data_IF_352031441526
#
_entry.id   IF_352031441526
#
_cell.length_a   1.000
_cell.length_b   1.000
_cell.length_c   1.000
_cell.angle_alpha   90.00
_cell.angle_beta   90.00
_cell.angle_gamma   90.00
#
_symmetry.space_group_name_H-M   'P 1'
#
loop_
_entity.id
_entity.type
_entity.pdbx_description
1 polymer ?
#
# COMPACT_ATOMS: atom_id res chain seq x y z
N UNK A 1 10.90 15.50 -21.30
CA UNK A 1 10.94 14.58 -20.97
C UNK A 1 9.11 14.29 -20.37
N UNK A 2 8.35 13.47 -21.37
CA UNK A 2 7.20 12.88 -20.72
C UNK A 2 7.05 12.23 -19.62
N UNK A 3 7.09 12.97 -17.83
CA UNK A 3 6.26 11.72 -17.68
C UNK A 3 4.92 11.41 -17.74
N UNK A 4 4.77 10.15 -17.62
CA UNK A 4 3.12 9.90 -17.89
C UNK A 4 1.98 9.81 -16.44
N UNK A 5 2.64 11.06 -16.02
CA UNK A 5 1.84 11.08 -14.17
C UNK A 5 0.63 12.41 -15.25
N UNK A 6 -0.32 11.66 -14.24
CA UNK A 6 -1.52 12.64 -14.49
C UNK A 6 -2.18 13.37 -12.87
N UNK A 7 -2.95 13.75 -13.37
CA UNK A 7 -4.27 14.02 -11.90
C UNK A 7 -4.86 12.46 -11.97
N UNK A 8 -5.24 12.47 -10.89
CA UNK A 8 -6.40 11.89 -9.92
C UNK A 8 -7.27 12.21 -9.02
N UNK A 9 -8.84 11.71 -9.43
CA UNK A 9 -9.67 12.28 -8.37
C UNK A 9 -10.30 10.94 -7.66
N UNK A 10 -10.70 11.30 -6.19
CA UNK A 10 -11.57 10.26 -6.10
C UNK A 10 -12.60 10.59 -4.65
N UNK A 11 -13.57 10.59 -5.25
CA UNK A 11 -14.94 10.79 -4.07
C UNK A 11 -14.16 9.83 -2.89
N UNK A 12 -14.29 10.30 -1.51
CA UNK A 12 -14.30 9.68 -0.62
C UNK A 12 -15.29 9.88 0.22
N UNK A 13 -16.23 9.06 1.09
CA UNK A 13 -16.35 9.52 2.68
C UNK A 13 -15.71 10.60 3.47
N UNK A 14 -16.18 11.39 4.21
CA UNK A 14 -15.47 12.01 5.12
C UNK A 14 -15.78 11.28 6.32
N UNK A 15 -14.15 11.28 7.44
CA UNK A 15 -14.23 10.28 8.78
C UNK A 15 -13.86 11.70 9.41
N UNK A 16 -14.31 11.46 10.88
CA UNK A 16 -13.97 12.11 11.72
C UNK A 16 -13.34 10.74 12.79
N UNK A 17 -11.99 11.40 13.12
CA UNK A 17 -11.98 10.28 14.49
C UNK A 17 -12.24 11.01 15.89
N UNK A 18 -13.07 10.58 16.80
CA UNK A 18 -13.87 10.24 17.61
C UNK A 18 -13.48 10.01 18.52
N UNK A 19 -13.23 9.79 19.69
CA UNK A 19 -12.81 9.36 20.86
C UNK A 19 -11.54 7.65 20.42
N UNK A 20 -10.80 8.07 19.25
CA UNK A 20 -9.57 7.41 19.00
C UNK A 20 -10.51 5.97 17.94
N UNK A 21 -11.55 6.47 17.63
CA UNK A 21 -12.43 5.39 16.86
C UNK A 21 -12.77 6.31 15.28
N UNK A 22 -12.09 5.35 14.02
CA UNK A 22 -12.76 6.36 12.89
C UNK A 22 -14.08 6.09 12.50
N UNK A 23 -14.74 7.00 12.60
CA UNK A 23 -16.24 7.13 12.10
C UNK A 23 -16.38 7.49 10.95
N UNK A 24 -16.68 7.32 9.76
CA UNK A 24 -17.16 7.65 8.69
C UNK A 24 -18.66 8.25 8.49
N UNK A 25 -18.33 9.89 8.53
CA UNK A 25 -19.89 10.70 7.79
C UNK A 25 -20.46 10.69 6.65
N UNK A 26 -21.81 10.33 7.21
CA UNK A 26 -22.48 10.48 5.47
C UNK A 26 -21.99 11.88 4.08
N UNK A 27 -21.23 12.85 5.02
CA UNK A 27 -20.62 13.45 3.48
C UNK A 27 -19.52 12.79 3.05
N UNK A 28 -19.48 13.28 1.68
CA UNK A 28 -18.60 13.03 1.01
C UNK A 28 -17.80 14.10 0.15
N UNK A 29 -16.43 13.95 -0.16
CA UNK A 29 -15.31 14.79 -0.47
C UNK A 29 -14.73 14.40 -2.01
N UNK A 30 -14.57 15.35 -2.74
CA UNK A 30 -13.24 14.85 -3.67
C UNK A 30 -12.35 14.84 -3.64
N UNK A 31 -11.11 14.36 -3.57
CA UNK A 31 -10.06 15.10 -3.23
C UNK A 31 -9.14 14.96 -4.95
N UNK A 32 -8.64 15.35 -4.88
CA UNK A 32 -7.27 15.75 -6.31
C UNK A 32 -5.95 15.48 -5.60
N UNK A 33 -5.15 14.59 -6.77
CA UNK A 33 -3.95 14.21 -6.22
C UNK A 33 -3.32 14.67 -8.00
N UNK A 34 -1.56 15.15 -7.54
CA UNK A 34 -0.82 15.03 -8.87
C UNK A 34 0.06 14.38 -8.51
N UNK A 35 0.41 14.26 -10.08
CA UNK A 35 1.54 13.26 -10.76
C UNK A 35 1.51 11.75 -9.93
N UNK A 36 0.60 11.39 -10.60
CA UNK A 36 -0.03 9.88 -10.38
C UNK A 36 0.04 8.99 -11.94
N UNK A 37 0.54 7.93 -11.58
CA UNK A 37 1.02 6.87 -12.01
C UNK A 37 -0.26 6.05 -12.22
N UNK A 38 -0.61 5.45 -13.63
CA UNK A 38 -2.14 4.42 -13.51
C UNK A 38 -1.28 3.33 -13.94
N UNK A 39 -1.62 1.80 -13.18
CA UNK A 39 -1.16 0.73 -13.65
C UNK A 39 -2.62 0.09 -13.99
N UNK A 40 -2.93 -0.88 -14.68
CA UNK A 40 -3.84 -1.95 -14.75
C UNK A 40 -3.59 -3.01 -14.67
N UNK A 41 -4.69 -4.16 -14.26
CA UNK A 41 -4.09 -5.57 -13.83
C UNK A 41 -5.75 -6.21 -13.94
N UNK A 42 -5.35 -7.31 -14.02
CA UNK A 42 -6.67 -8.36 -14.29
C UNK A 42 -6.81 -8.92 -12.45
N UNK A 43 -7.75 -8.62 -12.08
CA UNK A 43 -7.81 -9.30 -10.72
C UNK A 43 -8.67 -10.07 -10.93
N UNK A 44 -8.37 -11.39 -9.84
CA UNK A 44 -8.78 -13.03 -9.82
C UNK A 44 -10.82 -12.93 -9.94
N UNK A 45 -10.63 -11.87 -9.82
CA UNK A 45 -12.73 -12.12 -9.77
C UNK A 45 -12.97 -11.21 -11.38
N UNK A 46 -11.77 -11.70 -12.36
CA UNK A 46 -12.10 -11.01 -13.66
C UNK A 46 -12.59 -9.68 -13.94
N UNK A 47 -12.53 -8.67 -12.76
CA UNK A 47 -12.58 -7.63 -12.57
C UNK A 47 -11.31 -6.76 -13.45
N UNK A 48 -11.16 -5.71 -14.35
CA UNK A 48 -9.90 -5.25 -14.03
C UNK A 48 -9.63 -3.98 -13.42
N UNK A 49 -8.52 -3.79 -12.45
CA UNK A 49 -8.01 -3.63 -11.57
C UNK A 49 -7.34 -2.14 -11.72
N UNK A 50 -7.56 -1.11 -11.65
CA UNK A 50 -6.94 -0.11 -11.57
C UNK A 50 -6.15 0.59 -10.13
N UNK A 51 -5.03 0.81 -10.39
CA UNK A 51 -3.97 1.08 -9.63
C UNK A 51 -3.03 2.15 -9.73
N UNK A 52 -3.62 3.14 -8.69
CA UNK A 52 -3.12 4.63 -8.92
C UNK A 52 -1.97 4.36 -7.78
N UNK A 53 -0.94 5.04 -8.14
CA UNK A 53 0.34 5.90 -7.13
C UNK A 53 0.62 7.05 -7.26
N UNK A 54 0.78 7.64 -6.38
CA UNK A 54 1.12 9.00 -6.28
C UNK A 54 2.31 9.26 -5.71
N UNK A 55 3.24 9.83 -6.55
CA UNK A 55 4.79 10.38 -5.58
C UNK A 55 4.22 12.03 -5.14
N UNK A 56 4.07 11.40 -3.72
CA UNK A 56 3.88 12.95 -2.60
C UNK A 56 5.09 13.42 -2.58
N UNK A 57 5.21 14.46 -2.27
CA UNK A 57 6.88 15.57 -2.21
C UNK A 57 7.50 14.68 -0.96
N UNK A 58 8.46 14.84 -0.80
CA UNK A 58 9.75 14.48 0.06
C UNK A 58 9.57 15.58 0.95
N UNK A 59 8.81 15.10 1.99
CA UNK A 59 8.70 15.61 3.27
C UNK A 59 8.20 14.84 4.41
N UNK A 60 9.23 14.20 4.98
CA UNK A 60 9.54 13.32 6.32
C UNK A 60 10.78 13.74 6.95
N UNK A 61 11.09 14.72 7.74
CA UNK A 61 12.20 14.48 8.98
C UNK A 61 11.05 13.84 10.12
N UNK A 62 11.70 13.49 10.17
CA UNK A 62 11.12 11.70 12.05
C UNK A 62 12.37 12.65 12.62
N UNK A 63 12.37 12.96 13.85
CA UNK A 63 13.40 13.17 14.13
C UNK A 63 14.34 12.40 14.99
N UNK A 64 14.39 11.07 14.51
CA UNK A 64 14.54 9.63 14.66
C UNK A 64 15.38 9.30 12.52
N UNK A 65 15.21 9.53 12.07
CA UNK A 65 15.17 9.48 10.50
C UNK A 65 15.59 11.17 10.06
N UNK A 66 17.13 11.39 10.63
CA UNK A 66 17.22 12.77 9.72
C UNK A 66 17.80 12.61 8.53
N UNK A 67 17.17 12.68 7.84
CA UNK A 67 17.70 12.30 6.23
C UNK A 67 16.06 12.46 5.28
N UNK A 68 15.72 13.12 4.33
CA UNK A 68 14.73 13.29 3.18
C UNK A 68 14.04 12.14 2.84
N UNK A 69 12.53 11.86 2.97
CA UNK A 69 12.35 10.22 2.49
C UNK A 69 11.15 10.45 1.36
N UNK A 70 11.31 9.55 0.44
CA UNK A 70 9.51 10.20 -0.23
C UNK A 70 8.98 8.75 0.53
N UNK A 71 7.19 9.63 0.76
CA UNK A 71 6.48 8.88 0.76
C UNK A 71 5.38 8.45 -0.85
N UNK A 72 4.91 7.13 -0.45
CA UNK A 72 4.26 6.63 -1.71
C UNK A 72 3.10 6.12 -1.61
N UNK A 73 2.31 6.72 -2.30
CA UNK A 73 1.02 6.23 -1.79
C UNK A 73 0.03 5.37 -2.89
N UNK A 74 -0.13 4.36 -2.22
CA UNK A 74 -1.39 3.07 -3.73
C UNK A 74 -2.70 3.40 -3.06
N UNK A 75 -3.05 3.28 -4.10
CA UNK A 75 -4.92 3.17 -4.18
C UNK A 75 -5.55 2.03 -5.46
N UNK A 76 -5.91 1.17 -5.06
CA UNK A 76 -6.38 -0.19 -6.00
C UNK A 76 -7.42 -0.84 -6.01
N UNK A 77 -8.20 -0.27 -7.24
CA UNK A 77 -9.73 -0.61 -7.43
C UNK A 77 -10.19 -1.32 -8.48
N UNK A 78 -11.39 -1.77 -8.40
CA UNK A 78 -11.73 -2.45 -9.23
C UNK A 78 -13.01 -1.79 -10.82
N UNK A 79 -12.64 -2.48 -11.25
CA UNK A 79 -13.88 -1.03 -12.77
C UNK A 79 -14.32 -2.02 -13.52
N UNK A 80 -15.81 -1.57 -13.77
CA UNK A 80 -16.71 -2.72 -15.17
C UNK A 80 -16.47 -1.82 -16.51
N UNK A 81 -16.58 -0.15 -16.09
CA UNK A 81 -16.65 0.70 -17.49
C UNK A 81 -15.69 1.53 -17.20
N UNK A 82 -16.06 2.79 -18.13
CA UNK A 82 -15.37 3.63 -18.41
C UNK A 82 -15.83 4.42 -19.41
N UNK A 83 -15.97 6.08 -18.80
CA UNK A 83 -16.76 6.48 -19.79
C UNK A 83 -15.81 7.20 -20.83
N UNK A 84 -16.42 8.27 -21.94
CA UNK A 84 -15.84 8.83 -22.94
C UNK A 84 -14.90 10.07 -22.41
N UNK A 85 -13.76 9.99 -22.98
CA UNK A 85 -12.59 11.01 -22.78
C UNK A 85 -13.45 12.54 -22.92
N UNK A 86 -13.62 13.51 -22.37
CA UNK A 86 -14.63 14.75 -22.35
C UNK A 86 -13.20 16.32 -22.56
N UNK A 87 -13.46 17.21 -22.69
CA UNK A 87 -13.01 18.25 -22.51
C UNK A 87 -14.11 19.01 -20.92
N UNK A 88 -13.57 19.50 -19.91
CA UNK A 88 -14.59 19.88 -18.65
C UNK A 88 -13.83 21.45 -18.49
N UNK A 89 -14.66 22.43 -18.83
CA UNK A 89 -14.56 23.93 -18.05
C UNK A 89 -14.74 24.25 -16.48
N UNK A 90 -13.93 24.93 -16.36
CA UNK A 90 -14.37 25.46 -14.97
C UNK A 90 -15.74 26.00 -14.17
N UNK A 91 -16.65 25.48 -13.81
CA UNK A 91 -18.26 26.00 -13.37
C UNK A 91 -17.73 27.55 -12.94
N UNK A 92 -19.15 28.29 -13.11
CA UNK A 92 -19.01 29.66 -13.11
C UNK A 92 -19.86 29.70 -11.32
N UNK A 93 -19.23 31.12 -10.96
CA UNK A 93 -19.68 31.68 -9.34
C UNK A 93 -21.38 31.33 -9.46
N UNK A 94 -21.90 31.30 -10.37
CA UNK A 94 -23.30 30.91 -10.20
C UNK A 94 -23.97 29.46 -10.49
N UNK A 95 -22.93 28.65 -10.95
CA UNK A 95 -23.40 27.06 -10.79
C UNK A 95 -22.72 26.54 -8.99
N UNK A 96 -22.12 27.11 -8.85
CA UNK A 96 -21.42 26.80 -7.41
C UNK A 96 -22.57 26.95 -5.86
N UNK A 97 -23.64 26.87 -6.78
CA UNK A 97 -24.83 27.38 -5.47
C UNK A 97 -25.36 26.20 -5.27
N UNK A 98 -24.98 25.29 -6.50
CA UNK A 98 -26.00 24.33 -6.68
C UNK A 98 -24.97 22.80 -6.90
N UNK A 99 -24.47 22.84 -6.79
CA UNK A 99 -23.10 21.68 -6.35
C UNK A 99 -21.85 21.71 -6.13
N UNK A 100 -21.47 20.57 -4.81
CA UNK A 100 -20.07 20.79 -4.59
C UNK A 100 -19.40 20.15 -5.83
N UNK A 101 -19.29 19.34 -6.93
CA UNK A 101 -19.85 18.54 -7.15
C UNK A 101 -19.16 18.95 -8.87
N UNK A 102 -18.92 20.06 -8.76
CA UNK A 102 -18.59 21.13 -10.10
C UNK A 102 -16.95 21.34 -10.18
N UNK A 103 -15.89 20.97 -11.35
CA UNK A 103 -14.75 21.70 -11.29
C UNK A 103 -14.61 23.03 -11.39
N UNK A 104 -13.87 23.31 -10.28
CA UNK A 104 -13.67 24.51 -9.95
C UNK A 104 -12.19 25.10 -10.35
N UNK A 105 -11.33 24.10 -10.85
CA UNK A 105 -9.86 24.51 -11.40
C UNK A 105 -10.02 25.68 -12.64
N UNK A 106 -8.23 26.32 -12.54
CA UNK A 106 -8.00 27.37 -12.98
C UNK A 106 -8.30 27.11 -14.59
N UNK A 107 -8.71 26.16 -15.16
CA UNK A 107 -8.79 26.00 -16.34
C UNK A 107 -9.72 24.63 -16.89
N UNK A 108 -9.23 24.84 -18.05
CA UNK A 108 -10.05 23.41 -19.11
C UNK A 108 -9.25 22.61 -18.73
N UNK A 109 -9.58 21.31 -18.39
CA UNK A 109 -9.25 19.75 -18.67
C UNK A 109 -9.85 18.38 -19.30
N UNK A 110 -8.87 17.96 -19.44
CA UNK A 110 -9.21 16.56 -20.52
C UNK A 110 -9.50 15.33 -19.45
N UNK A 111 -10.80 15.28 -19.33
CA UNK A 111 -11.23 14.14 -18.02
C UNK A 111 -11.92 12.91 -18.78
N UNK A 112 -12.17 11.76 -17.95
CA UNK A 112 -12.48 10.88 -18.03
C UNK A 112 -12.96 10.09 -16.96
N UNK A 113 -13.98 9.31 -16.47
CA UNK A 113 -14.25 8.92 -15.03
C UNK A 113 -14.24 7.16 -15.23
N UNK A 114 -14.07 6.58 -14.23
CA UNK A 114 -13.45 5.01 -14.59
C UNK A 114 -14.89 4.17 -13.85
N UNK A 115 -15.56 5.51 -12.92
CA UNK A 115 -16.98 4.85 -12.31
C UNK A 115 -17.19 6.02 -11.20
N UNK A 116 -18.20 5.65 -11.11
CA UNK A 116 -18.95 6.86 -9.88
C UNK A 116 -18.23 7.59 -8.93
N UNK A 117 -17.43 7.14 -8.48
CA UNK A 117 -16.20 7.86 -7.38
C UNK A 117 -14.64 8.00 -7.94
N UNK A 118 -14.25 7.61 -9.05
CA UNK A 118 -12.98 7.85 -9.59
C UNK A 118 -12.94 8.66 -10.73
N UNK A 119 -11.84 9.65 -11.13
CA UNK A 119 -11.72 10.10 -12.75
C UNK A 119 -10.16 10.59 -12.56
N UNK A 120 -9.73 10.44 -13.86
CA UNK A 120 -8.67 10.91 -14.49
C UNK A 120 -8.35 11.86 -15.57
N UNK A 121 -7.46 12.77 -14.80
CA UNK A 121 -7.56 13.95 -16.14
C UNK A 121 -5.87 14.85 -16.03
N UNK A 122 -6.25 15.79 -16.38
CA UNK A 122 -4.56 16.83 -16.97
C UNK A 122 -5.98 17.55 -17.22
N UNK A 123 -4.15 19.00 -17.54
CA UNK A 123 -4.99 20.21 -17.26
C UNK A 123 -4.81 20.39 -19.16
N UNK A 124 -5.90 20.60 -20.01
CA UNK A 124 -5.29 21.30 -21.32
C UNK A 124 -4.91 22.08 -21.82
N UNK A 125 -4.00 22.01 -22.35
CA UNK A 125 -2.93 22.74 -22.89
C UNK A 125 -3.09 23.41 -24.41
N UNK A 126 -3.33 25.15 -24.44
CA UNK A 126 -3.95 25.10 -25.81
C UNK A 126 -3.21 24.66 -27.24
N UNK A 127 -1.83 24.53 -27.14
CA UNK A 127 -1.26 23.73 -28.32
C UNK A 127 -1.27 22.30 -29.14
N UNK A 128 -1.63 21.66 -27.14
CA UNK A 128 -1.77 20.44 -27.91
C UNK A 128 -3.44 19.69 -28.08
N UNK A 129 -2.98 18.70 -29.40
CA UNK A 129 -4.27 18.01 -29.39
C UNK A 129 -4.54 16.79 -28.31
N UNK A 130 -5.82 16.38 -27.88
CA UNK A 130 -5.95 15.60 -27.07
C UNK A 130 -5.71 13.53 -27.17
N UNK A 131 -5.24 13.92 -28.39
CA UNK A 131 -4.74 12.32 -28.82
C UNK A 131 -3.00 12.02 -28.61
N UNK A 132 -2.31 13.21 -27.95
CA UNK A 132 -0.76 13.90 -27.30
C UNK A 132 -0.77 13.20 -26.07
N UNK A 133 -2.15 13.92 -25.12
CA UNK A 133 -2.23 13.66 -23.77
C UNK A 133 -1.93 12.23 -23.24
N UNK A 134 -1.44 12.29 -21.80
CA UNK A 134 -1.55 11.01 -21.48
C UNK A 134 -2.77 10.38 -20.50
N UNK A 135 -3.37 11.24 -20.64
CA UNK A 135 -4.99 10.89 -20.62
C UNK A 135 -5.69 10.03 -21.32
N UNK A 136 -5.57 10.60 -22.60
CA UNK A 136 -5.70 9.78 -23.83
C UNK A 136 -5.56 8.50 -23.64
N UNK A 137 -3.87 8.33 -23.71
CA UNK A 137 -3.34 7.11 -24.07
C UNK A 137 -3.71 5.89 -23.17
N UNK A 138 -4.03 6.59 -21.55
CA UNK A 138 -4.22 5.73 -20.40
C UNK A 138 -6.10 5.41 -20.45
N UNK A 139 -6.67 6.17 -21.22
CA UNK A 139 -8.12 5.75 -21.55
C UNK A 139 -8.70 5.04 -22.82
N UNK A 140 -7.63 4.94 -23.72
CA UNK A 140 -7.21 3.70 -24.57
C UNK A 140 -6.71 2.56 -24.52
N UNK A 141 -5.75 2.22 -23.21
CA UNK A 141 -5.32 1.16 -22.92
C UNK A 141 -6.61 0.67 -21.91
N UNK A 142 -7.21 1.30 -21.19
CA UNK A 142 -8.54 0.89 -20.58
C UNK A 142 -9.59 0.14 -21.06
N UNK A 143 -9.77 1.23 -21.83
CA UNK A 143 -10.74 0.21 -23.44
C UNK A 143 -10.58 -1.06 -23.71
N UNK A 144 -9.34 -0.94 -24.21
CA UNK A 144 -8.34 -2.21 -24.80
C UNK A 144 -8.52 -3.35 -23.80
N UNK A 145 -8.50 -2.98 -22.40
CA UNK A 145 -8.21 -4.22 -21.36
C UNK A 145 -9.69 -4.92 -21.30
N UNK A 146 -10.93 -3.55 -20.91
CA UNK A 146 -12.35 -4.07 -20.71
C UNK A 146 -12.41 -4.66 -22.02
N UNK A 147 -12.44 -4.81 -22.93
CA UNK A 147 -13.21 -5.23 -24.50
C UNK A 147 -12.21 -6.83 -24.24
N UNK A 148 -11.62 -6.85 -23.69
CA UNK A 148 -11.00 -8.27 -23.28
C UNK A 148 -9.70 -8.69 -24.89
N UNK A 149 -9.30 -7.73 -25.53
CA UNK A 149 -8.56 -7.96 -26.57
C UNK A 149 -6.91 -8.68 -26.06
N UNK A 150 -6.77 -8.57 -24.76
CA UNK A 150 -5.20 -9.77 -23.88
C UNK A 150 -5.82 -10.26 -23.15
N UNK A 151 -5.41 -11.45 -23.74
CA UNK A 151 -5.67 -12.62 -23.11
C UNK A 151 -4.23 -12.91 -22.74
N UNK A 152 -3.51 -12.19 -21.77
CA UNK A 152 -2.17 -12.48 -21.08
C UNK A 152 -2.72 -13.71 -19.52
N UNK A 153 -1.97 -14.70 -19.22
CA UNK A 153 -2.26 -15.73 -17.94
C UNK A 153 -1.99 -14.57 -17.00
N UNK A 154 -2.70 -15.26 -15.96
CA UNK A 154 -2.79 -15.05 -14.65
C UNK A 154 -1.79 -15.24 -13.66
N UNK A 155 -1.12 -14.25 -13.30
CA UNK A 155 -0.81 -14.03 -11.85
C UNK A 155 0.18 -13.06 -11.02
N UNK A 156 0.18 -11.79 -11.79
CA UNK A 156 0.93 -10.98 -11.00
C UNK A 156 0.30 -9.60 -11.42
N UNK A 157 -0.69 -9.69 -9.94
CA UNK A 157 -1.27 -8.24 -9.74
C UNK A 157 -0.33 -6.90 -9.90
N UNK A 158 1.15 -7.04 -9.60
CA UNK A 158 1.42 -5.52 -9.29
C UNK A 158 2.94 -5.71 -10.50
N UNK A 159 2.91 -6.59 -11.02
CA UNK A 159 3.93 -6.14 -12.51
C UNK A 159 3.97 -4.73 -13.20
N UNK A 160 4.88 -3.80 -11.99
CA UNK A 160 5.45 -2.05 -12.80
C UNK A 160 5.97 -2.25 -13.94
N UNK A 161 5.74 -1.42 -14.51
CA UNK A 161 6.05 -1.05 -15.43
C UNK A 161 6.88 0.83 -15.25
N UNK A 162 7.92 0.95 -15.17
CA UNK A 162 8.13 2.23 -14.59
C UNK A 162 7.66 3.55 -15.39
N UNK A 163 6.83 4.40 -14.91
CA UNK A 163 6.27 5.25 -15.66
C UNK A 163 6.60 6.62 -14.85
N UNK A 164 7.49 6.87 -13.90
CA UNK A 164 7.75 8.02 -13.29
C UNK A 164 9.13 7.83 -12.90
N UNK A 165 9.97 8.83 -12.40
CA UNK A 165 11.58 8.48 -12.44
C UNK A 165 11.76 7.44 -10.92
N UNK A 166 10.57 7.78 -9.96
CA UNK A 166 10.58 7.37 -8.32
C UNK A 166 10.31 6.05 -8.86
N UNK A 167 9.61 5.60 -9.98
CA UNK A 167 8.98 4.73 -10.15
C UNK A 167 10.44 3.67 -10.69
N UNK A 168 11.39 4.14 -11.95
CA UNK A 168 12.34 3.59 -12.39
C UNK A 168 13.37 3.32 -11.33
N UNK A 169 13.58 4.44 -10.66
CA UNK A 169 14.88 4.08 -9.24
C UNK A 169 14.34 2.98 -8.22
N UNK A 170 13.28 2.58 -7.84
CA UNK A 170 12.72 1.91 -7.14
C UNK A 170 12.83 0.30 -8.08
N UNK A 171 12.11 -0.02 -8.80
CA UNK A 171 12.24 -0.99 -10.23
C UNK A 171 13.68 -1.19 -10.53
N UNK A 172 14.51 -0.70 -10.62
CA UNK A 172 16.26 -0.79 -10.90
C UNK A 172 16.68 -1.14 -10.18
N UNK A 173 16.21 -0.30 -8.61
CA UNK A 173 16.87 -0.97 -7.15
C UNK A 173 16.66 -2.54 -7.30
N UNK A 174 14.84 -2.94 -7.11
CA UNK A 174 14.80 -4.22 -7.08
C UNK A 174 14.93 -4.94 -7.64
N UNK A 175 15.22 -4.49 -9.26
CA UNK A 175 15.86 -5.74 -10.14
C UNK A 175 17.69 -5.84 -10.31
N UNK A 176 17.77 -5.03 -9.74
CA UNK A 176 19.45 -5.23 -9.56
C UNK A 176 20.07 -4.45 -8.24
N UNK A 177 19.46 -5.41 -7.31
CA UNK A 177 19.85 -4.78 -5.99
C UNK A 177 21.39 -5.32 -5.90
N UNK A 178 22.16 -3.90 -5.00
CA UNK A 178 23.79 -3.97 -4.73
C UNK A 178 23.90 -5.43 -3.25
N UNK A 179 24.83 -6.12 -4.69
CA UNK A 179 25.86 -7.40 -4.37
C UNK A 179 24.70 -8.31 -2.82
N UNK A 180 24.78 -7.97 -1.77
CA UNK A 180 24.33 -8.68 -0.50
C UNK A 180 22.64 -8.87 -0.67
N UNK A 181 21.96 -8.29 -1.27
CA UNK A 181 20.43 -8.59 -1.95
C UNK A 181 19.91 -9.05 -2.93
N UNK A 182 20.68 -9.49 -3.59
CA UNK A 182 20.28 -9.77 -5.11
C UNK A 182 19.63 -11.16 -5.30
N UNK A 183 19.63 -12.34 -3.84
CA UNK A 183 18.96 -13.23 -3.56
C UNK A 183 17.63 -13.25 -2.14
N UNK A 184 17.72 -12.31 -2.28
CA UNK A 184 16.77 -11.84 -0.67
C UNK A 184 15.52 -11.66 -1.57
N UNK A 185 14.47 -12.22 -0.35
CA UNK A 185 12.78 -12.35 -0.57
C UNK A 185 13.14 -11.04 0.28
N UNK A 186 12.66 -10.04 -0.19
CA UNK A 186 12.14 -8.48 0.65
C UNK A 186 10.98 -7.90 -0.21
N UNK A 187 9.78 -8.34 1.03
CA UNK A 187 8.47 -8.15 0.92
C UNK A 187 7.92 -6.43 0.74
N UNK A 188 6.79 -6.10 -0.78
CA UNK A 188 6.48 -5.08 -0.27
C UNK A 188 5.50 -4.89 0.77
N UNK A 189 5.01 -3.64 1.65
CA UNK A 189 4.11 -3.89 2.71
C UNK A 189 3.48 -2.07 2.71
N UNK A 190 1.64 -2.68 2.12
CA UNK A 190 0.98 -2.04 2.26
C UNK A 190 0.13 -1.62 3.46
N UNK A 191 0.11 -0.17 4.06
CA UNK A 191 -0.24 0.42 5.24
C UNK A 191 -1.39 1.50 4.74
N UNK A 192 -2.62 1.32 5.15
CA UNK A 192 -3.74 2.43 5.16
C UNK A 192 -3.25 3.37 6.44
N UNK A 193 -3.35 4.45 5.07
CA UNK A 193 -2.41 5.82 5.29
C UNK A 193 -2.75 6.47 6.63
N UNK A 194 -4.22 6.17 6.85
CA UNK A 194 -5.35 7.29 8.06
C UNK A 194 -4.44 6.67 9.08
N UNK A 195 -4.02 4.88 9.10
CA UNK A 195 -3.09 4.72 10.20
C UNK A 195 -1.81 4.79 10.43
N UNK A 196 -1.11 5.18 9.44
CA UNK A 196 0.11 5.69 9.52
C UNK A 196 0.61 6.78 9.99
N UNK A 197 -0.30 7.44 10.55
CA UNK A 197 -0.23 9.23 11.23
C UNK A 197 0.76 8.69 12.59
N UNK A 198 0.05 7.62 13.04
CA UNK A 198 0.74 7.47 14.63
C UNK A 198 1.32 6.32 14.62
N UNK A 199 1.04 5.30 13.58
CA UNK A 199 1.83 3.79 13.89
C UNK A 199 2.19 3.22 12.68
N UNK A 200 2.83 3.86 12.30
CA UNK A 200 3.72 3.84 11.19
C UNK A 200 4.65 2.71 11.14
N UNK A 201 5.12 1.46 10.27
CA UNK A 201 6.39 0.87 9.95
C UNK A 201 7.74 1.64 9.84
N UNK A 202 8.35 1.36 10.91
CA UNK A 202 10.05 1.25 11.26
C UNK A 202 11.23 1.01 10.70
N UNK A 203 10.87 -0.66 10.72
CA UNK A 203 11.98 -1.62 10.37
C UNK A 203 11.10 -2.67 9.88
N UNK A 204 11.95 -3.19 8.94
CA UNK A 204 11.55 -4.86 8.16
C UNK A 204 12.65 -5.61 8.15
N UNK A 205 12.85 -6.54 9.04
CA UNK A 205 13.61 -7.29 9.49
C UNK A 205 13.56 -8.66 8.79
N UNK A 206 14.16 -9.12 7.53
CA UNK A 206 13.47 -10.59 6.65
C UNK A 206 14.99 -10.95 6.99
N UNK A 207 15.13 -12.71 8.14
CA UNK A 207 16.14 -13.01 8.16
C UNK A 207 15.69 -14.93 7.43
N UNK A 208 16.25 -14.84 6.24
CA UNK A 208 16.18 -15.94 5.05
C UNK A 208 17.04 -16.88 4.98
N UNK A 209 16.36 -18.27 5.43
CA UNK A 209 16.86 -19.15 5.01
C UNK A 209 16.38 -20.51 3.70
N UNK A 210 17.62 -20.63 3.13
CA UNK A 210 17.32 -21.53 2.28
C UNK A 210 17.33 -23.01 2.56
N UNK A 211 16.52 -23.46 1.60
CA UNK A 211 16.00 -24.89 2.10
C UNK A 211 16.51 -25.57 1.01
N UNK A 212 16.23 -27.00 0.65
CA UNK A 212 16.77 -27.38 -0.13
C UNK A 212 15.80 -27.80 -1.28
N UNK A 213 16.24 -27.96 -2.52
CA UNK A 213 14.92 -27.67 -3.94
C UNK A 213 15.04 -26.53 -4.09
N UNK A 214 15.85 -25.40 -3.85
CA UNK A 214 15.12 -24.39 -3.96
C UNK A 214 14.58 -23.30 -3.84
N UNK A 215 13.94 -24.09 -2.60
CA UNK A 215 12.22 -23.01 -1.65
C UNK A 215 13.39 -22.52 -0.39
N UNK A 216 12.96 -21.02 -0.67
CA UNK A 216 13.87 -20.40 0.46
C UNK A 216 12.61 -20.04 1.64
N UNK A 217 12.55 -20.39 2.91
CA UNK A 217 11.90 -19.60 4.17
C UNK A 217 12.74 -18.18 4.60
N UNK A 218 11.74 -17.24 4.58
CA UNK A 218 11.85 -15.83 4.76
C UNK A 218 10.99 -15.32 6.05
N UNK A 219 11.68 -16.08 7.66
CA UNK A 219 10.94 -14.98 8.49
C UNK A 219 10.90 -13.54 8.95
N UNK A 220 9.69 -12.55 8.27
CA UNK A 220 9.67 -11.05 8.55
C UNK A 220 9.04 -10.40 9.38
N UNK A 221 9.90 -10.08 9.81
CA UNK A 221 9.49 -8.82 11.31
C UNK A 221 9.08 -7.71 11.13
N UNK A 222 8.08 -7.27 11.45
CA UNK A 222 7.64 -5.59 11.23
C UNK A 222 7.74 -4.97 12.93
N UNK A 223 8.41 -3.67 12.57
CA UNK A 223 8.71 -2.94 13.70
C UNK A 223 7.93 -2.16 13.30
N UNK A 224 6.89 -1.41 13.99
CA UNK A 224 6.02 -0.34 14.25
C UNK A 224 6.11 0.95 14.96
N UNK A 225 6.20 1.86 15.29
CA UNK A 225 6.56 3.14 15.87
C UNK A 225 5.96 3.12 17.09
N UNK A 226 4.66 2.29 16.79
CA UNK A 226 3.53 2.37 18.65
C UNK A 226 2.72 1.41 18.19
N UNK A 227 1.99 1.29 18.97
CA UNK A 227 0.80 0.78 19.17
C UNK A 227 -0.85 0.88 20.12
N UNK A 228 -1.42 1.22 19.22
CA UNK A 228 -2.85 2.34 19.68
C UNK A 228 -3.50 1.10 19.36
N UNK A 229 -4.09 0.87 21.18
CA UNK A 229 -6.26 0.05 20.63
C UNK A 229 -6.85 0.68 20.86
N UNK A 230 -7.48 1.10 19.12
CA UNK A 230 -8.55 2.30 19.17
C UNK A 230 -9.60 1.73 19.62
N UNK A 231 -10.32 -0.03 19.49
CA UNK A 231 -11.85 -0.34 19.79
C UNK A 231 -11.59 -0.33 21.56
N UNK A 232 -10.48 -0.67 22.05
CA UNK A 232 -9.95 -0.29 23.43
C UNK A 232 -9.09 0.42 24.34
N UNK A 233 -8.99 1.55 23.41
CA UNK A 233 -8.75 2.88 24.49
C UNK A 233 -8.56 3.04 25.78
N UNK A 234 -9.57 2.99 26.38
CA UNK A 234 -9.02 2.92 27.67
C UNK A 234 -8.23 2.13 28.13
N UNK A 235 -7.72 0.97 27.68
CA UNK A 235 -7.02 -0.09 28.02
C UNK A 235 -5.95 0.20 27.57
N UNK A 236 -5.30 1.49 27.12
CA UNK A 236 -4.68 1.40 26.05
C UNK A 236 -2.61 2.00 27.09
N UNK A 237 -3.62 2.27 27.87
CA UNK A 237 -2.63 3.16 28.79
C UNK A 237 -1.84 2.04 29.76
N UNK A 238 -3.09 1.15 30.59
CA UNK A 238 -2.55 -0.04 31.23
C UNK A 238 -1.73 -1.07 30.37
N UNK A 239 -2.39 -1.19 29.18
CA UNK A 239 -1.58 -2.07 28.50
C UNK A 239 0.01 -1.50 27.70
N UNK A 240 0.05 -0.27 27.37
CA UNK A 240 1.14 0.19 27.02
C UNK A 240 2.55 -0.14 28.72
N UNK A 241 2.08 0.24 29.45
CA UNK A 241 2.83 0.17 31.37
C UNK A 241 2.90 -1.23 30.91
N UNK A 242 1.88 -2.09 30.61
CA UNK A 242 1.98 -3.91 30.78
C UNK A 242 2.89 -4.24 29.72
N UNK A 243 2.83 -3.79 28.48
CA UNK A 243 3.73 -4.03 27.31
C UNK A 243 5.61 -3.56 27.76
N UNK A 244 5.91 -2.08 28.57
CA UNK A 244 7.03 -1.78 28.49
C UNK A 244 7.63 -2.67 29.90
N UNK A 245 6.84 -3.38 30.55
CA UNK A 245 7.32 -4.24 31.92
C UNK A 245 7.27 -5.69 31.48
N UNK A 246 6.50 -6.35 30.58
CA UNK A 246 6.37 -7.58 29.86
C UNK A 246 7.68 -7.84 28.80
N UNK A 247 7.20 -6.96 27.96
CA UNK A 247 8.09 -7.12 26.71
C UNK A 247 9.51 -6.05 26.36
N UNK A 248 9.84 -4.81 27.45
CA UNK A 248 10.66 -3.91 27.35
C UNK A 248 10.10 -3.07 26.16
N UNK A 249 9.43 -2.85 25.18
CA UNK A 249 9.68 -1.96 24.27
C UNK A 249 8.02 -1.42 24.45
N UNK A 250 8.06 -0.35 23.35
CA UNK A 250 6.84 0.69 23.45
C UNK A 250 6.33 0.36 21.71
N UNK A 251 6.81 -0.56 20.82
CA UNK A 251 6.87 -0.59 19.97
C UNK A 251 6.08 -2.20 19.53
N UNK A 252 5.30 -2.20 18.38
CA UNK A 252 4.47 -2.98 18.61
C UNK A 252 5.78 -4.09 17.19
N UNK A 253 5.83 -5.37 17.57
CA UNK A 253 6.23 -5.89 16.26
C UNK A 253 5.77 -7.32 16.02
N UNK A 254 5.51 -7.78 15.07
CA UNK A 254 4.48 -8.75 14.30
C UNK A 254 5.42 -9.56 13.29
N UNK A 255 5.15 -10.82 13.28
CA UNK A 255 6.41 -11.56 12.59
C UNK A 255 5.66 -12.98 11.57
N UNK A 256 5.81 -13.20 10.76
CA UNK A 256 5.13 -13.99 9.63
C UNK A 256 6.04 -14.32 8.88
N UNK A 257 5.90 -15.96 8.49
CA UNK A 257 6.60 -16.20 7.53
C UNK A 257 6.33 -16.60 5.88
N UNK A 258 7.39 -16.39 5.20
CA UNK A 258 6.97 -16.41 3.64
C UNK A 258 8.05 -17.64 3.13
N UNK A 259 7.20 -18.95 2.17
CA UNK A 259 7.56 -19.80 1.77
C UNK A 259 7.83 -19.47 0.10
N UNK A 260 8.90 -18.96 -0.49
CA UNK A 260 9.09 -18.87 -2.08
C UNK A 260 9.93 -20.11 -2.61
N UNK A 261 9.22 -21.38 -3.67
CA UNK A 261 9.42 -22.33 -4.26
C UNK A 261 9.58 -21.58 -5.38
N UNK A 262 10.86 -21.42 -6.07
CA UNK A 262 11.45 -20.61 -7.46
C UNK A 262 11.09 -21.96 -8.77
N UNK A 263 10.38 -23.18 -8.10
CA UNK A 263 10.06 -24.20 -8.93
C UNK A 263 8.66 -23.94 -9.52
N UNK A 264 8.11 -23.55 -8.10
CA UNK A 264 6.87 -24.24 -8.75
C UNK A 264 5.89 -23.15 -7.80
N UNK A 265 5.37 -21.91 -8.46
CA UNK A 265 4.54 -20.71 -8.06
C UNK A 265 3.60 -21.14 -7.16
N UNK A 266 3.31 -22.33 -7.53
CA UNK A 266 1.74 -22.43 -6.24
C UNK A 266 1.78 -23.31 -5.12
N UNK A 267 3.61 -23.36 -4.51
CA UNK A 267 3.72 -23.44 -3.63
C UNK A 267 4.39 -22.34 -2.27
N UNK A 268 3.90 -21.24 -3.64
CA UNK A 268 4.68 -20.00 -2.46
C UNK A 268 3.43 -19.66 -1.26
N UNK A 269 3.71 -19.01 -0.37
CA UNK A 269 2.54 -18.94 0.82
C UNK A 269 2.90 -18.42 1.70
N UNK A 270 2.28 -17.48 2.61
CA UNK A 270 2.57 -16.89 3.52
C UNK A 270 2.09 -17.51 4.51
N UNK A 271 2.80 -17.56 5.96
CA UNK A 271 2.50 -18.29 7.11
C UNK A 271 2.05 -17.16 8.31
N UNK A 272 0.83 -17.01 8.50
CA UNK A 272 0.34 -15.97 9.34
C UNK A 272 0.08 -16.80 11.14
N UNK A 273 1.38 -16.55 11.81
CA UNK A 273 1.18 -17.38 13.24
C UNK A 273 0.39 -16.25 13.86
N UNK A 274 -1.09 -16.40 14.33
CA UNK A 274 -1.63 -15.79 14.95
C UNK A 274 -2.09 -13.70 15.13
N UNK A 275 -1.52 -13.96 13.48
CA UNK A 275 -1.87 -12.10 13.26
C UNK A 275 -2.51 -12.29 11.72
N UNK A 276 -3.39 -13.44 11.68
CA UNK A 276 -4.43 -13.32 10.21
C UNK A 276 -5.61 -12.62 10.45
N UNK A 277 -5.77 -11.59 9.35
CA UNK A 277 -6.63 -10.52 9.28
C UNK A 277 -8.08 -11.42 9.02
N UNK A 278 -8.33 -12.45 8.65
CA UNK A 278 -9.94 -13.14 9.07
C UNK A 278 -9.85 -14.02 10.41
N UNK A 279 -11.05 -13.66 10.31
CA UNK A 279 -11.52 -14.93 11.78
C UNK A 279 -13.05 -15.35 11.06
N UNK A 280 -13.11 -16.79 11.55
CA UNK A 280 -14.22 -17.53 11.29
C UNK A 280 -14.99 -16.60 9.97
N UNK A 281 -14.43 -16.73 8.64
CA UNK A 281 -14.64 -16.43 7.64
C UNK A 281 -14.37 -14.95 7.39
N UNK A 282 -14.49 -14.08 8.07
CA UNK A 282 -14.89 -12.47 8.38
C UNK A 282 -13.68 -12.36 8.03
N UNK A 283 -13.18 -11.24 7.20
CA UNK A 283 -12.32 -10.25 6.99
C UNK A 283 -12.52 -8.88 7.87
N UNK A 284 -11.31 -8.77 8.92
CA UNK A 284 -11.83 -7.87 9.43
C UNK A 284 -11.00 -6.74 8.72
N UNK A 285 -11.38 -4.91 9.00
CA UNK A 285 -11.14 -4.10 8.52
C UNK A 285 -9.95 -3.24 9.62
N UNK A 286 -9.96 -1.93 9.44
CA UNK A 286 -8.75 -1.47 9.74
C UNK A 286 -9.29 -0.88 11.52
N UNK A 287 -10.73 -1.13 11.71
CA UNK A 287 -10.70 -0.86 13.30
C UNK A 287 -10.73 -2.01 14.24
N UNK A 288 -10.56 -2.96 13.02
CA UNK A 288 -10.45 -4.48 14.39
C UNK A 288 -8.49 -4.52 15.06
N UNK A 289 -8.79 -4.13 15.95
CA UNK A 289 -7.24 -3.86 17.04
C UNK A 289 -6.76 -5.43 17.88
N UNK A 290 -7.67 -6.41 17.60
CA UNK A 290 -7.76 -7.37 18.73
C UNK A 290 -7.76 -8.73 17.47
N UNK A 291 -7.01 -8.45 16.37
CA UNK A 291 -7.49 -9.75 16.14
C UNK A 291 -6.10 -10.58 15.56
N UNK A 292 -6.18 -11.80 16.63
CA UNK A 292 -5.41 -12.99 16.27
C UNK A 292 -5.64 -13.87 15.93
N UNK A 293 -5.70 -13.88 14.21
CA UNK A 293 -6.51 -15.32 13.64
C UNK A 293 -5.42 -16.07 12.63
N UNK A 294 -6.40 -17.28 12.81
CA UNK A 294 -5.29 -18.72 12.18
C UNK A 294 -4.76 -19.15 13.20
N UNK A 295 -5.10 -20.59 13.35
CA UNK A 295 -4.30 -21.58 14.31
C UNK A 295 -2.94 -22.08 13.58
N UNK A 296 -1.90 -22.34 14.31
CA UNK A 296 -0.94 -21.78 13.56
C UNK A 296 -0.60 -23.35 12.74
N UNK A 297 0.36 -22.59 11.78
CA UNK A 297 0.59 -23.20 10.26
C UNK A 297 -0.39 -23.37 9.44
N UNK A 298 -1.46 -22.80 9.15
CA UNK A 298 -1.87 -22.55 7.90
C UNK A 298 -1.22 -21.31 6.82
N UNK A 299 -1.22 -22.23 5.30
CA UNK A 299 -0.46 -21.69 4.53
C UNK A 299 -1.62 -20.62 3.77
N UNK A 300 -1.28 -19.37 3.69
CA UNK A 300 -2.22 -18.45 2.79
C UNK A 300 -1.14 -18.42 1.00
N UNK A 301 -1.90 -18.67 -0.02
CA UNK A 301 -1.35 -18.59 -0.77
C UNK A 301 -1.16 -17.18 -1.13
N UNK A 302 -0.13 -17.15 -1.99
CA UNK A 302 0.89 -15.49 -2.41
C UNK A 302 -0.21 -15.01 -3.66
N UNK A 303 -0.99 -14.07 -3.42
CA UNK A 303 -1.64 -13.75 -4.49
C UNK A 303 -0.82 -12.24 -5.47
N UNK A 304 0.15 -12.14 -4.79
CA UNK A 304 0.62 -10.63 -5.36
C UNK A 304 2.19 -11.10 -5.19
N UNK A 305 2.98 -10.58 -6.61
CA UNK A 305 4.39 -10.00 -6.58
C UNK A 305 4.06 -8.73 -7.36
N UNK A 306 5.25 -7.55 -6.63
CA UNK A 306 5.58 -6.76 -6.68
C UNK A 306 6.44 -6.59 -8.11
N UNK A 307 7.27 -7.42 -8.46
CA UNK A 307 7.90 -7.35 -10.00
C UNK A 307 8.34 -8.99 -10.24
N UNK A 308 8.83 -9.87 -8.97
CA UNK A 308 9.36 -11.08 -8.93
C UNK A 308 8.88 -11.66 -7.73
N UNK A 309 9.53 -13.25 -7.44
CA UNK A 309 9.04 -13.82 -6.45
C UNK A 309 10.03 -13.23 -5.22
N UNK A 310 10.49 -12.19 -5.94
CA UNK A 310 11.78 -11.85 -4.25
C UNK A 310 11.25 -10.58 -3.87
N UNK A 311 9.95 -10.19 -4.51
CA UNK A 311 9.15 -8.58 -4.25
C UNK A 311 7.36 -8.90 -3.90
N UNK A 312 7.46 -10.35 -2.84
CA UNK A 312 5.54 -9.97 -2.25
C UNK A 312 5.00 -9.12 -1.88
N UNK A 313 3.95 -9.18 -1.98
CA UNK A 313 3.01 -8.06 -1.87
C UNK A 313 2.36 -8.04 -0.43
N UNK A 314 2.26 -7.68 0.50
CA UNK A 314 1.58 -7.44 2.00
C UNK A 314 0.92 -6.64 2.17
N UNK A 315 -0.32 -6.79 2.55
CA UNK A 315 -1.52 -5.88 3.40
C UNK A 315 -1.14 -5.97 4.84
N UNK A 316 -1.12 -4.65 5.58
CA UNK A 316 -1.48 -4.47 6.72
C UNK A 316 -3.12 -3.96 6.83
N UNK A 317 -3.96 -4.99 7.47
CA UNK A 317 -5.29 -4.85 7.17
C UNK A 317 -6.04 -4.21 8.47
N UNK A 318 -5.35 -4.37 9.48
CA UNK A 318 -5.80 -3.75 10.76
C UNK A 318 -5.28 -2.49 11.17
N UNK A 319 -4.85 -2.53 12.74
CA UNK A 319 -4.51 -0.89 12.88
C UNK A 319 -3.13 -1.25 13.20
N UNK A 320 -2.11 -2.58 12.82
CA UNK A 320 -0.89 -2.60 12.68
C UNK A 320 -0.94 -4.16 13.27
N UNK A 321 -1.59 -4.91 13.85
CA UNK A 321 -2.05 -6.51 14.28
C UNK A 321 -1.98 -7.64 13.51
N UNK A 322 -2.88 -7.23 12.47
CA UNK A 322 -2.72 -7.96 11.76
C UNK A 322 -2.69 -7.66 9.80
N UNK A 323 -2.31 -8.96 9.48
CA UNK A 323 -2.08 -8.78 8.06
C UNK A 323 -2.71 -9.93 7.44
N UNK A 324 -2.61 -10.23 5.84
CA UNK A 324 -3.26 -10.99 4.98
C UNK A 324 -3.05 -10.42 3.67
N UNK A 325 -2.60 -11.98 2.75
CA UNK A 325 -2.81 -11.52 1.19
C UNK A 325 -2.81 -10.84 0.36
N UNK A 326 -4.18 -10.08 0.72
CA UNK A 326 -5.03 -9.21 -0.16
C UNK A 326 -5.95 -8.32 0.86
N UNK A 327 -5.95 -7.24 0.41
CA UNK A 327 -6.63 -5.54 0.61
C UNK A 327 -7.97 -5.89 1.01
N UNK A 328 -8.13 -5.68 2.54
CA UNK A 328 -9.41 -5.74 3.06
C UNK A 328 -9.73 -4.08 2.96
N UNK A 329 -9.05 -2.82 3.05
CA UNK A 329 -9.33 -1.38 2.72
C UNK A 329 -9.56 -0.79 1.48
N UNK A 330 -9.61 -1.55 0.46
CA UNK A 330 -9.44 -1.46 -1.16
C UNK A 330 -9.72 0.32 -1.41
N UNK A 331 -10.80 1.13 -0.63
CA UNK A 331 -10.93 2.06 -0.84
C UNK A 331 -10.14 3.64 -0.42
N UNK A 332 -9.57 2.84 0.46
CA UNK A 332 -8.20 3.69 1.98
C UNK A 332 -6.91 3.96 0.59
N UNK A 333 -6.30 5.13 0.51
CA UNK A 333 -5.02 5.23 0.21
C UNK A 333 -4.22 4.20 1.28
N UNK A 334 -3.24 3.68 0.94
CA UNK A 334 -2.04 3.09 1.64
C UNK A 334 -1.09 3.50 1.40
N UNK A 335 0.08 3.56 2.46
CA UNK A 335 1.46 3.63 2.67
C UNK A 335 2.32 2.91 1.82
N UNK A 336 2.83 3.05 0.68
CA UNK A 336 4.10 1.73 0.09
C UNK A 336 5.02 1.61 0.78
N UNK A 337 5.30 0.87 1.54
CA UNK A 337 6.72 0.55 2.35
C UNK A 337 7.71 -0.31 1.02
N UNK A 338 8.61 0.15 0.74
CA UNK A 338 9.94 -0.56 -0.19
C UNK A 338 10.82 -0.81 0.86
N UNK A 339 11.33 -1.71 1.46
CA UNK A 339 12.46 -2.23 2.21
C UNK A 339 13.59 -2.02 1.33
N UNK A 340 14.89 -1.37 1.95
CA UNK A 340 16.07 -1.52 0.95
C UNK A 340 16.16 0.17 0.13
N UNK A 341 15.43 0.40 -0.54
CA UNK A 341 15.08 1.41 -1.05
C UNK A 341 15.79 3.14 -0.10
N UNK A 342 16.67 3.77 -0.89
CA UNK A 342 17.52 4.70 0.27
C UNK A 342 16.49 5.69 0.48
N UNK A 343 15.21 6.17 -0.69
CA UNK A 343 14.84 7.38 -0.05
C UNK A 343 13.02 6.63 0.73
N UNK A 344 13.48 5.62 1.01
CA UNK A 344 12.20 4.83 2.10
C UNK A 344 11.92 5.07 3.50
N UNK A 345 10.91 4.82 3.81
CA UNK A 345 10.31 5.68 4.89
C UNK A 345 11.06 4.38 6.15
N UNK A 346 11.21 2.99 5.05
CA UNK A 346 11.71 1.89 6.43
C UNK A 346 12.79 1.99 6.40
N UNK A 347 13.31 1.02 7.25
CA UNK A 347 15.04 0.62 7.32
C UNK A 347 14.98 -1.01 6.99
N UNK A 348 15.33 -1.69 6.29
CA UNK A 348 15.78 -2.55 6.10
C UNK A 348 16.83 -3.36 6.89
N UNK A 349 16.40 -4.80 7.42
CA UNK A 349 17.66 -5.00 8.48
C UNK A 349 17.62 -6.87 8.20
N UNK A 350 18.18 -7.70 9.40
CA UNK A 350 17.79 -8.97 8.61
C UNK A 350 18.00 -10.05 10.08
N UNK A 351 17.56 -9.23 11.10
CA UNK A 351 17.80 -9.76 12.40
C UNK A 351 15.74 -10.97 12.77
N UNK A 352 16.12 -12.09 13.20
CA UNK A 352 15.19 -12.92 13.41
C UNK A 352 14.40 -12.40 14.32
N UNK A 353 13.21 -12.78 14.84
CA UNK A 353 11.99 -12.19 15.68
C UNK A 353 12.99 -12.82 17.13
N UNK A 354 13.54 -13.75 17.33
CA UNK A 354 13.64 -14.12 18.94
C UNK A 354 15.32 -12.98 19.02
N UNK A 355 15.78 -12.69 18.07
CA UNK A 355 17.23 -11.70 18.00
C UNK A 355 16.65 -9.95 18.76
N UNK A 356 15.38 -9.91 18.25
CA UNK A 356 15.10 -8.44 18.37
C UNK A 356 14.71 -8.67 19.51
N UNK A 357 13.65 -9.61 20.05
CA UNK A 357 12.89 -9.56 21.45
C UNK A 357 14.30 -9.82 22.17
N UNK A 358 15.35 -10.61 22.31
CA UNK A 358 16.58 -10.97 23.17
C UNK A 358 17.28 -9.27 22.93
N UNK A 359 17.37 -8.32 21.90
CA UNK A 359 17.88 -6.69 21.84
C UNK A 359 16.86 -6.20 23.04
N UNK A 360 15.67 -6.02 23.00
CA UNK A 360 14.82 -5.36 23.87
C UNK A 360 15.25 -5.61 25.31
N UNK A 361 15.42 -7.09 25.62
CA UNK A 361 15.56 -7.66 27.29
C UNK A 361 17.06 -6.96 27.50
N UNK A 362 18.12 -7.03 26.69
CA UNK A 362 19.26 -6.86 27.26
C UNK A 362 19.47 -4.96 27.40
N UNK A 363 18.74 -4.21 26.80
CA UNK A 363 18.30 -2.84 26.65
C UNK A 363 18.36 -2.30 27.93
N UNK A 364 16.85 -2.82 28.79
CA UNK A 364 17.00 -2.68 30.30
C UNK A 364 17.89 -3.01 31.10
N UNK A 365 19.31 -3.96 30.99
CA UNK A 365 20.40 -4.32 31.64
C UNK A 365 21.52 -2.93 31.47
N UNK A 366 21.40 -2.43 30.86
CA UNK A 366 22.50 -1.60 30.55
C UNK A 366 21.11 0.18 31.13
N UNK A 367 20.35 0.23 31.85
CA UNK A 367 19.65 1.46 32.18
C UNK A 367 19.42 1.13 33.51
N UNK A 368 19.81 -0.04 34.63
CA UNK A 368 20.05 -0.51 35.90
C UNK A 368 21.36 -0.09 36.16
#
# INVERSE_FOLDING_TARGET
MNSDEVWFSHREKIFQVKDGTIQWTDETKIWNWDRCTISLVKSPKKKLRVVVRSNANRNQTSFKVNRPMTLRYMLGFDIERVDPLKCESPASIRDLKDSSQLWTGPGDRWVFQLDEDYWIWEYKDDASDITSSNVYKIHQQILENLSGAKQDGFSEVFNLQPKSLSDRMVIDHLRSPPGSLKDRIIPTIYQPAVDGLKNYLREVHCAQKDLDGGISEVEVTLIFNNEELRKHRLLDLPYRELRRLIYSRDSDVESFKIIIDRSNRQNNRFIFKNIHSIIDGKNNDLNEDSIHGDPEGIGCAISYYLIDYSHPVIFVNTSNHAMAEHDANQKLWKWEYVPGVVDSPVLLASKTRKEIDEEFDRGQAKEE
#
